data_IF_597448333512
#
_entry.id   IF_597448333512
#
_cell.length_a   1.000
_cell.length_b   1.000
_cell.length_c   1.000
_cell.angle_alpha   90.00
_cell.angle_beta   90.00
_cell.angle_gamma   90.00
#
_symmetry.space_group_name_H-M   'P 1'
#
loop_
_entity.id
_entity.type
_entity.pdbx_description
1 polymer ?
#
# COMPACT_ATOMS: atom_id res chain seq x y z
N UNK A 1 4.20 39.69 -34.91
CA UNK A 1 5.33 38.94 -35.29
C UNK A 1 5.17 38.34 -33.50
N UNK A 2 4.84 37.71 -33.14
CA UNK A 2 4.82 37.33 -31.88
C UNK A 2 6.17 36.05 -31.59
N UNK A 3 7.51 36.17 -30.63
CA UNK A 3 8.16 35.56 -30.22
C UNK A 3 7.31 33.77 -30.09
N UNK A 4 8.18 33.25 -31.08
CA UNK A 4 7.76 31.34 -30.72
C UNK A 4 8.78 31.90 -29.03
N UNK A 5 7.40 31.07 -28.27
CA UNK A 5 8.42 30.38 -27.01
C UNK A 5 9.01 29.47 -27.43
N UNK A 6 10.35 29.09 -26.95
CA UNK A 6 11.86 28.33 -27.68
C UNK A 6 10.96 27.29 -26.04
N UNK A 7 10.42 26.14 -26.60
CA UNK A 7 10.20 25.03 -25.85
C UNK A 7 11.52 24.80 -24.72
N UNK A 8 12.41 25.20 -23.54
CA UNK A 8 13.39 24.70 -23.04
C UNK A 8 12.73 22.88 -22.74
N UNK A 9 14.28 22.10 -22.90
CA UNK A 9 14.11 20.48 -22.53
C UNK A 9 13.88 20.66 -20.97
N UNK A 10 12.89 20.32 -20.80
CA UNK A 10 12.33 19.71 -19.06
C UNK A 10 13.53 19.25 -18.33
N UNK A 11 13.97 20.28 -17.76
CA UNK A 11 15.09 18.78 -16.91
C UNK A 11 14.37 18.22 -15.70
N UNK A 12 14.85 16.94 -16.20
CA UNK A 12 14.30 15.77 -15.85
C UNK A 12 14.61 15.79 -14.29
N UNK A 13 15.36 16.95 -13.24
CA UNK A 13 15.78 16.60 -11.96
C UNK A 13 14.52 16.25 -11.26
N UNK A 14 14.64 14.67 -10.55
CA UNK A 14 13.60 14.49 -9.77
C UNK A 14 14.00 14.38 -8.02
N UNK A 15 15.33 15.91 -7.85
CA UNK A 15 16.04 15.96 -6.93
C UNK A 15 15.61 17.13 -5.88
N UNK A 16 14.72 18.56 -6.74
CA UNK A 16 14.64 19.71 -6.15
C UNK A 16 13.86 19.67 -5.39
N UNK A 17 12.89 18.58 -4.61
CA UNK A 17 11.65 18.50 -3.87
C UNK A 17 12.11 19.54 -2.51
N UNK A 18 13.48 19.94 -2.25
CA UNK A 18 13.94 20.23 -1.08
C UNK A 18 14.19 22.24 -1.49
N UNK A 19 14.38 22.50 -2.93
CA UNK A 19 14.95 23.65 -3.50
C UNK A 19 13.84 24.87 -3.67
N UNK A 20 13.22 26.37 -3.31
CA UNK A 20 12.66 26.91 -4.15
C UNK A 20 11.84 26.75 -5.12
N UNK A 21 12.73 26.62 -6.33
CA UNK A 21 12.33 26.27 -7.54
C UNK A 21 12.69 25.07 -7.82
N UNK A 22 11.35 24.19 -7.97
CA UNK A 22 11.06 23.19 -8.25
C UNK A 22 10.82 22.82 -9.74
N UNK A 23 11.62 22.03 -10.32
CA UNK A 23 11.48 21.34 -11.58
C UNK A 23 9.98 20.79 -11.75
N UNK A 24 9.17 21.13 -13.03
CA UNK A 24 8.07 20.61 -13.49
C UNK A 24 7.59 19.20 -13.39
N UNK A 25 9.02 18.79 -13.48
CA UNK A 25 8.69 17.26 -13.12
C UNK A 25 8.68 17.05 -11.68
N UNK A 26 9.55 17.58 -10.57
CA UNK A 26 9.21 17.26 -9.12
C UNK A 26 7.81 18.12 -8.71
N UNK A 27 7.10 18.92 -9.30
CA UNK A 27 5.95 19.50 -9.05
C UNK A 27 4.90 18.37 -9.22
N UNK A 28 4.87 17.65 -10.49
CA UNK A 28 3.99 16.85 -10.90
C UNK A 28 3.52 15.66 -9.68
N UNK A 29 5.05 15.18 -9.79
CA UNK A 29 5.41 14.11 -8.42
C UNK A 29 4.98 14.55 -7.24
N UNK A 30 5.17 15.56 -6.53
CA UNK A 30 4.44 16.30 -5.61
C UNK A 30 2.99 16.44 -5.38
N UNK A 31 2.44 16.49 -6.28
CA UNK A 31 0.75 16.65 -6.89
C UNK A 31 0.26 14.82 -6.55
N UNK A 32 0.86 14.20 -7.23
CA UNK A 32 0.48 12.59 -7.49
C UNK A 32 0.96 12.32 -5.45
N UNK A 33 1.88 12.90 -5.16
CA UNK A 33 2.26 12.42 -3.68
C UNK A 33 0.98 12.74 -2.70
N UNK A 34 0.77 14.26 -3.07
CA UNK A 34 -0.60 14.50 -2.47
C UNK A 34 -1.72 14.34 -2.23
N UNK A 35 -1.99 13.67 -3.85
CA UNK A 35 -3.47 12.63 -3.65
C UNK A 35 -3.06 11.10 -3.38
N UNK A 36 -2.05 10.44 -3.25
CA UNK A 36 -1.82 9.46 -2.37
C UNK A 36 -1.20 9.53 -0.47
N UNK A 37 -1.41 10.76 -0.17
CA UNK A 37 -1.29 11.25 1.08
C UNK A 37 -3.19 11.44 1.36
N UNK A 38 -3.56 12.16 0.72
CA UNK A 38 -4.82 12.15 1.29
C UNK A 38 -5.77 10.87 1.17
N UNK A 39 -5.41 10.21 0.10
CA UNK A 39 -5.83 8.57 -0.06
C UNK A 39 -5.31 7.47 1.43
N UNK A 40 -3.84 8.17 1.61
CA UNK A 40 -4.10 7.26 3.02
C UNK A 40 -4.56 8.07 4.47
N UNK A 41 -4.64 9.16 4.32
CA UNK A 41 -5.50 9.95 5.31
C UNK A 41 -7.01 9.26 5.64
N UNK A 42 -7.90 9.29 4.29
CA UNK A 42 -9.12 8.69 4.46
C UNK A 42 -8.97 7.06 4.52
N UNK A 43 -7.97 6.40 4.19
CA UNK A 43 -7.81 4.82 4.90
C UNK A 43 -7.48 4.60 6.55
N UNK A 44 -6.41 5.66 6.92
CA UNK A 44 -5.95 5.77 7.99
C UNK A 44 -7.54 5.99 9.22
N UNK A 45 -8.19 6.83 9.33
CA UNK A 45 -9.59 7.30 9.45
C UNK A 45 -10.66 6.25 9.64
N UNK A 46 -10.69 5.01 8.04
CA UNK A 46 -11.91 4.37 8.08
C UNK A 46 -11.53 2.83 8.19
N UNK A 47 -9.94 2.24 8.46
CA UNK A 47 -9.87 1.17 7.73
C UNK A 47 -10.06 0.41 9.64
N UNK A 48 -10.43 -0.04 10.32
CA UNK A 48 -10.13 -1.29 11.07
C UNK A 48 -9.30 -2.06 11.45
N UNK A 49 -8.39 -2.75 10.10
CA UNK A 49 -7.14 -3.22 10.02
C UNK A 49 -5.52 -2.95 9.71
N UNK A 50 -5.03 -3.65 9.64
CA UNK A 50 -3.62 -3.66 9.15
C UNK A 50 -3.91 -3.37 7.70
N UNK A 51 -2.92 -1.92 7.05
CA UNK A 51 -3.05 -2.04 5.28
C UNK A 51 -1.41 -1.17 4.95
N UNK A 52 -0.90 -1.57 4.03
CA UNK A 52 -0.21 -0.92 3.37
C UNK A 52 -0.69 -0.22 2.09
N UNK A 53 0.15 0.97 1.53
CA UNK A 53 -0.30 1.72 0.37
C UNK A 53 0.82 1.84 -0.65
N UNK A 54 1.25 1.52 -1.21
CA UNK A 54 2.69 1.67 -2.04
C UNK A 54 1.89 2.77 -3.02
N UNK A 55 2.78 3.89 -2.52
CA UNK A 55 2.81 5.40 -3.58
C UNK A 55 2.78 5.55 -4.84
N UNK A 56 4.43 4.78 -5.53
CA UNK A 56 4.53 4.33 -7.17
C UNK A 56 3.69 3.77 -7.41
N UNK A 57 3.15 2.73 -7.15
CA UNK A 57 2.11 1.37 -7.74
C UNK A 57 0.71 2.15 -8.23
N UNK A 58 0.06 3.01 -6.70
CA UNK A 58 -0.86 4.16 -6.75
C UNK A 58 -0.87 4.84 -8.22
N UNK A 59 -0.02 5.46 -7.67
CA UNK A 59 0.31 7.03 -9.08
C UNK A 59 0.50 6.32 -10.37
N UNK A 60 0.81 5.28 -10.81
CA UNK A 60 1.07 4.34 -11.94
C UNK A 60 -0.31 4.03 -12.47
N UNK A 61 -1.21 3.58 -11.37
CA UNK A 61 -2.56 3.45 -11.27
C UNK A 61 -3.16 4.35 -12.13
N UNK A 62 -3.32 5.55 -11.34
CA UNK A 62 -4.03 6.76 -11.57
C UNK A 62 -3.75 7.30 -12.86
N UNK A 63 -2.24 7.22 -13.49
CA UNK A 63 -1.91 7.87 -14.39
C UNK A 63 -2.54 6.49 -15.71
N UNK A 64 -2.11 5.27 -15.57
CA UNK A 64 -2.94 4.38 -16.51
C UNK A 64 -4.34 5.02 -17.05
N UNK A 65 -4.96 4.86 -15.55
CA UNK A 65 -7.13 5.44 -16.03
C UNK A 65 -7.05 6.33 -16.90
N UNK A 66 -6.05 7.73 -15.97
CA UNK A 66 -6.36 9.00 -16.55
C UNK A 66 -5.83 8.65 -18.19
N UNK A 67 -4.91 7.76 -18.68
CA UNK A 67 -4.61 7.70 -20.44
C UNK A 67 -5.60 6.94 -20.68
N UNK A 68 -6.49 6.16 -20.36
CA UNK A 68 -7.64 5.32 -21.33
C UNK A 68 -8.54 5.51 -20.78
N UNK A 69 -9.29 6.19 -19.79
CA UNK A 69 -10.56 6.28 -19.63
C UNK A 69 -10.44 8.39 -19.02
N UNK A 70 -9.60 9.04 -20.49
CA UNK A 70 -9.69 10.36 -20.45
C UNK A 70 -10.78 11.37 -19.63
N UNK A 71 -12.08 11.07 -20.60
CA UNK A 71 -12.96 11.73 -20.59
C UNK A 71 -13.46 11.57 -19.09
N UNK A 72 -13.36 10.38 -18.27
CA UNK A 72 -14.12 10.37 -17.15
C UNK A 72 -13.28 10.05 -15.63
N UNK A 73 -12.14 10.97 -16.09
CA UNK A 73 -11.03 11.24 -14.99
C UNK A 73 -10.81 12.69 -14.92
N UNK A 74 -11.58 13.74 -15.15
CA UNK A 74 -11.53 14.95 -15.34
C UNK A 74 -11.38 15.40 -13.95
N UNK A 75 -11.56 14.97 -12.33
CA UNK A 75 -11.37 15.49 -11.42
C UNK A 75 -9.51 15.27 -11.26
N UNK A 76 -9.41 14.37 -11.61
CA UNK A 76 -7.42 13.66 -11.43
C UNK A 76 -6.61 15.19 -12.39
N UNK A 77 -7.19 15.36 -13.65
CA UNK A 77 -6.83 16.36 -14.52
C UNK A 77 -7.28 17.95 -13.32
N UNK A 78 -8.00 17.82 -13.09
CA UNK A 78 -8.74 19.13 -12.06
C UNK A 78 -7.33 19.63 -10.63
N UNK A 79 -6.77 18.16 -9.98
CA UNK A 79 -5.85 18.11 -9.23
C UNK A 79 -4.49 18.64 -9.79
N UNK A 80 -4.03 18.35 -11.22
CA UNK A 80 -3.25 18.71 -11.64
C UNK A 80 -3.21 20.30 -12.07
N UNK A 81 -4.55 21.23 -11.78
CA UNK A 81 -4.72 22.65 -12.38
C UNK A 81 -4.85 22.92 -13.77
N UNK A 82 -5.54 21.74 -14.62
CA UNK A 82 -6.05 21.91 -16.30
C UNK A 82 -7.26 22.38 -16.21
N UNK A 83 -7.59 23.58 -16.91
CA UNK A 83 -8.73 24.32 -17.19
C UNK A 83 -9.39 23.30 -18.23
N UNK A 84 -10.51 23.49 -17.79
CA UNK A 84 -11.78 22.70 -18.86
C UNK A 84 -12.04 24.10 -19.90
N UNK A 85 -11.30 25.21 -19.83
CA UNK A 85 -11.44 26.33 -20.69
C UNK A 85 -9.91 26.48 -21.76
N UNK A 86 -9.10 25.16 -20.99
CA UNK A 86 -7.95 24.90 -22.33
C UNK A 86 -7.91 24.57 -23.43
N UNK A 87 -7.76 24.95 -24.86
CA UNK A 87 -7.34 24.58 -26.09
C UNK A 87 -7.28 22.60 -26.00
N UNK A 88 -8.05 22.21 -26.65
CA UNK A 88 -7.69 20.42 -26.94
C UNK A 88 -6.13 20.49 -27.40
N UNK A 89 -5.44 21.43 -27.73
CA UNK A 89 -3.74 20.62 -28.04
C UNK A 89 -2.87 21.19 -26.88
N UNK A 90 -3.40 21.85 -25.98
CA UNK A 90 -3.12 22.52 -24.81
C UNK A 90 -3.48 21.36 -23.83
N UNK A 91 -4.08 20.78 -23.81
CA UNK A 91 -4.65 20.10 -22.83
C UNK A 91 -4.06 18.49 -23.15
N UNK A 92 -3.87 17.92 -24.38
CA UNK A 92 -2.61 16.79 -25.42
C UNK A 92 -1.91 17.25 -24.85
N UNK A 93 -1.09 18.24 -24.82
CA UNK A 93 0.51 18.63 -24.57
C UNK A 93 0.69 18.32 -23.21
N UNK A 94 -0.14 18.85 -22.15
CA UNK A 94 -0.17 19.11 -20.38
C UNK A 94 -0.39 17.14 -20.43
N UNK A 95 -1.43 16.87 -21.11
CA UNK A 95 -1.53 15.10 -20.57
C UNK A 95 0.12 14.20 -20.91
N UNK A 96 0.12 14.49 -22.02
CA UNK A 96 1.89 14.05 -22.98
C UNK A 96 2.80 14.07 -21.66
N UNK A 97 2.86 15.28 -21.49
CA UNK A 97 4.05 15.35 -20.64
C UNK A 97 4.15 15.35 -19.17
N UNK A 98 2.57 15.19 -18.70
CA UNK A 98 2.61 14.33 -17.02
C UNK A 98 2.96 12.80 -17.50
N UNK A 99 1.95 12.05 -18.62
CA UNK A 99 2.53 10.59 -18.82
C UNK A 99 3.93 10.48 -18.90
N UNK A 100 4.78 11.18 -19.49
CA UNK A 100 6.27 10.81 -19.41
C UNK A 100 7.26 11.05 -18.16
N UNK A 101 6.36 12.40 -17.78
CA UNK A 101 7.26 12.61 -16.29
C UNK A 101 6.89 11.47 -15.50
N UNK A 102 5.48 10.99 -15.51
CA UNK A 102 5.38 9.74 -14.58
C UNK A 102 5.78 8.22 -14.54
N UNK A 103 6.13 8.41 -15.89
CA UNK A 103 6.59 6.89 -16.50
C UNK A 103 8.39 6.75 -16.05
N UNK A 104 9.10 8.21 -16.46
CA UNK A 104 10.30 8.18 -16.03
C UNK A 104 10.44 7.89 -14.54
N UNK A 105 9.58 8.60 -13.81
CA UNK A 105 10.27 8.97 -12.65
C UNK A 105 9.80 7.14 -11.47
N UNK A 106 8.96 6.20 -12.93
CA UNK A 106 8.22 4.76 -12.08
C UNK A 106 9.55 3.87 -12.61
N UNK A 107 9.83 3.97 -14.19
CA UNK A 107 11.06 3.76 -14.49
C UNK A 107 12.51 3.45 -13.50
N UNK A 108 12.95 4.85 -13.44
CA UNK A 108 14.20 5.21 -12.51
C UNK A 108 13.78 4.43 -11.06
N UNK A 109 12.71 4.67 -10.24
CA UNK A 109 11.68 4.15 -8.96
C UNK A 109 11.99 2.71 -9.05
N UNK A 110 11.53 2.07 -9.72
CA UNK A 110 11.77 0.43 -9.86
C UNK A 110 13.23 0.05 -10.48
N UNK A 111 14.32 0.51 -11.16
CA UNK A 111 15.49 0.44 -11.20
C UNK A 111 15.70 0.47 -10.18
N UNK A 112 15.90 1.47 -8.73
CA UNK A 112 16.49 1.31 -7.88
C UNK A 112 15.88 0.35 -6.73
N UNK A 113 14.72 0.19 -6.72
CA UNK A 113 14.09 -0.62 -5.78
C UNK A 113 14.74 -1.80 -6.01
N UNK A 114 14.82 -2.29 -7.29
CA UNK A 114 15.76 -3.28 -7.61
C UNK A 114 17.20 -3.66 -7.56
N UNK A 115 17.58 -2.72 -7.59
CA UNK A 115 19.10 -2.40 -7.02
C UNK A 115 19.33 -2.48 -5.40
N UNK A 116 18.70 -2.24 -4.82
CA UNK A 116 18.33 -1.86 -3.34
C UNK A 116 18.13 -3.41 -2.20
N UNK A 117 16.97 -4.04 -3.56
CA UNK A 117 16.95 -5.26 -2.88
C UNK A 117 17.94 -6.48 -2.85
N UNK A 118 18.40 -7.19 -2.23
CA UNK A 118 19.19 -8.25 -2.42
C UNK A 118 18.82 -9.03 -3.59
N UNK A 119 20.03 -9.16 -4.22
CA UNK A 119 19.33 -10.41 -5.60
C UNK A 119 18.83 -11.82 -5.49
N UNK A 120 17.68 -11.60 -6.25
CA UNK A 120 16.61 -12.87 -6.32
C UNK A 120 15.25 -12.43 -5.24
N UNK A 121 15.43 -11.01 -4.49
CA UNK A 121 14.13 -10.71 -3.57
C UNK A 121 13.84 -9.99 -3.57
N UNK A 122 13.73 -8.95 -4.47
CA UNK A 122 12.29 -8.58 -5.20
C UNK A 122 11.49 -9.34 -6.32
N UNK A 123 10.38 -9.98 -5.80
CA UNK A 123 9.53 -9.77 -6.37
C UNK A 123 8.95 -9.02 -7.14
N UNK A 124 9.27 -8.57 -8.35
CA UNK A 124 8.79 -7.12 -8.94
C UNK A 124 7.22 -7.19 -8.36
N UNK A 125 7.12 -5.85 -8.26
CA UNK A 125 5.55 -4.86 -8.78
C UNK A 125 5.07 -5.10 -9.87
N UNK A 126 4.08 -6.33 -9.65
CA UNK A 126 3.24 -6.56 -11.10
C UNK A 126 1.87 -6.24 -10.87
N UNK A 127 1.35 -5.59 -11.62
CA UNK A 127 -0.02 -4.85 -12.31
C UNK A 127 -0.91 -6.00 -13.45
N UNK A 128 -2.68 -6.65 -12.93
CA UNK A 128 -3.05 -7.03 -13.53
C UNK A 128 -4.01 -6.59 -13.84
N UNK A 129 -4.30 -6.33 -15.29
CA UNK A 129 -6.30 -6.12 -15.81
C UNK A 129 -6.84 -7.57 -15.65
N UNK A 130 -7.78 -7.91 -14.66
CA UNK A 130 -8.49 -8.99 -14.60
C UNK A 130 -9.61 -8.82 -15.42
N UNK A 131 -9.46 -9.75 -16.15
CA UNK A 131 -11.38 -9.86 -17.37
C UNK A 131 -11.93 -11.31 -16.67
N UNK A 132 -13.23 -11.26 -16.28
CA UNK A 132 -14.01 -12.33 -15.89
C UNK A 132 -14.15 -13.16 -17.20
N UNK A 133 -13.29 -14.55 -17.63
CA UNK A 133 -13.91 -15.57 -18.45
C UNK A 133 -13.59 -14.96 -19.90
N UNK A 134 -13.90 -14.21 -20.51
CA UNK A 134 -13.59 -13.19 -21.47
C UNK A 134 -13.21 -11.92 -21.67
N UNK A 135 -12.49 -12.25 -22.86
CA UNK A 135 -11.53 -10.09 -22.84
C UNK A 135 -12.25 -10.09 -23.95
N UNK A 136 -12.02 -8.39 -23.86
CA UNK A 136 -12.49 -7.26 -24.55
C UNK A 136 -11.98 -6.64 -25.74
N UNK A 137 -12.14 -6.86 -26.81
CA UNK A 137 -10.90 -6.26 -27.70
C UNK A 137 -10.71 -4.45 -27.17
N UNK A 138 -9.59 -4.37 -27.23
CA UNK A 138 -9.15 -3.02 -26.52
C UNK A 138 -8.49 -2.28 -28.08
N UNK A 139 -8.74 -1.15 -27.63
CA UNK A 139 -8.02 0.11 -29.08
C UNK A 139 -6.61 0.00 -28.91
N UNK A 140 -6.21 0.22 -29.84
CA UNK A 140 -4.47 0.14 -29.95
C UNK A 140 -3.67 0.82 -29.05
N UNK A 141 -4.43 2.41 -28.58
CA UNK A 141 -3.91 2.93 -27.35
C UNK A 141 -3.85 2.49 -26.07
N UNK A 142 -5.07 2.11 -25.81
CA UNK A 142 -4.97 0.86 -24.46
C UNK A 142 -3.92 -0.12 -24.54
N UNK A 143 -3.24 -1.18 -26.16
CA UNK A 143 -2.67 -2.18 -25.82
C UNK A 143 -1.19 -1.34 -24.92
N UNK A 144 -0.78 0.10 -25.99
CA UNK A 144 -0.07 0.89 -25.91
C UNK A 144 0.30 1.50 -24.38
N UNK A 145 -0.87 1.22 -23.51
CA UNK A 145 -1.15 2.01 -22.57
C UNK A 145 -0.46 0.50 -21.38
N UNK A 146 -0.94 -0.38 -21.15
CA UNK A 146 -1.13 -1.95 -21.10
C UNK A 146 0.58 -1.85 -20.62
N UNK A 147 1.05 -2.01 -21.96
CA UNK A 147 2.58 -2.22 -22.29
C UNK A 147 3.56 -0.83 -21.24
N UNK A 148 3.04 0.39 -21.72
CA UNK A 148 3.71 1.17 -21.16
C UNK A 148 3.33 1.30 -19.72
N UNK A 149 2.71 1.02 -18.62
CA UNK A 149 2.44 1.11 -17.64
C UNK A 149 2.76 -0.54 -17.15
N UNK A 150 3.06 -1.19 -17.93
CA UNK A 150 3.67 -2.69 -17.78
C UNK A 150 2.54 -3.63 -16.71
N UNK A 151 1.08 -3.17 -16.77
CA UNK A 151 0.47 -3.66 -16.81
C UNK A 151 -0.36 -5.25 -17.42
N UNK A 152 -0.29 -6.37 -16.76
CA UNK A 152 -0.57 -7.67 -17.35
C UNK A 152 -1.64 -8.24 -17.62
N UNK A 153 -2.39 -8.57 -18.68
CA UNK A 153 -3.60 -9.15 -18.74
C UNK A 153 -4.02 -10.18 -17.95
N UNK A 154 -4.50 -10.64 -17.41
CA UNK A 154 -4.89 -11.97 -16.99
C UNK A 154 -6.32 -12.52 -16.87
N UNK A 155 -6.84 -13.72 -17.29
CA UNK A 155 -8.36 -14.15 -17.25
C UNK A 155 -7.69 -15.19 -15.98
N UNK A 156 -9.11 -14.82 -15.07
CA UNK A 156 -9.38 -15.78 -13.87
C UNK A 156 -9.79 -16.73 -13.74
N UNK A 157 -10.23 -18.10 -13.96
CA UNK A 157 -11.41 -18.95 -13.79
C UNK A 157 -12.55 -18.72 -12.67
N UNK A 158 -11.92 -18.34 -11.52
CA UNK A 158 -12.57 -17.99 -10.37
C UNK A 158 -11.74 -17.82 -8.86
N UNK A 159 -12.16 -17.36 -8.14
CA UNK A 159 -11.77 -16.86 -6.94
C UNK A 159 -10.82 -17.98 -6.48
N UNK A 160 -10.24 -19.23 -6.59
CA UNK A 160 -8.96 -19.98 -6.30
C UNK A 160 -8.19 -19.36 -6.81
N UNK A 161 -8.16 -19.45 -8.13
CA UNK A 161 -7.02 -19.09 -9.14
C UNK A 161 -6.61 -17.71 -8.63
N UNK A 162 -7.18 -16.24 -8.35
CA UNK A 162 -7.04 -15.67 -7.81
C UNK A 162 -6.22 -15.38 -7.00
N UNK A 163 -6.67 -16.49 -5.64
CA UNK A 163 -6.39 -16.28 -4.18
C UNK A 163 -4.78 -17.30 -4.56
N UNK A 164 -4.32 -18.47 -5.77
CA UNK A 164 -2.95 -18.97 -6.02
C UNK A 164 -2.29 -18.05 -6.70
N UNK A 165 -2.32 -17.04 -7.58
CA UNK A 165 -1.79 -16.09 -7.94
C UNK A 165 -1.58 -15.08 -7.18
N UNK A 166 -2.05 -14.76 -6.17
CA UNK A 166 -1.38 -13.39 -5.47
C UNK A 166 -0.83 -14.29 -4.31
N UNK A 167 -1.10 -15.19 -3.96
CA UNK A 167 -0.17 -16.72 -2.70
C UNK A 167 1.55 -16.83 -3.73
N UNK A 168 1.32 -16.97 -4.78
CA UNK A 168 2.49 -17.22 -5.74
C UNK A 168 3.25 -15.98 -5.93
N UNK A 169 2.58 -15.06 -5.93
CA UNK A 169 3.56 -13.77 -6.20
C UNK A 169 3.67 -12.60 -5.15
N UNK A 170 3.59 -13.11 -4.44
CA UNK A 170 3.73 -13.03 -2.78
C UNK A 170 4.73 -13.77 -1.85
N UNK A 171 4.62 -14.71 -2.16
CA UNK A 171 5.07 -16.11 -1.74
C UNK A 171 4.70 -16.72 -0.35
N UNK A 172 3.18 -16.32 -0.18
CA UNK A 172 2.66 -16.21 1.11
C UNK A 172 1.25 -16.91 1.57
N UNK A 173 1.22 -17.49 1.68
CA UNK A 173 -0.66 -18.82 2.14
C UNK A 173 -1.60 -17.50 2.57
N UNK A 174 -2.59 -17.26 1.70
CA UNK A 174 -3.67 -16.55 1.52
C UNK A 174 -4.85 -17.01 1.57
N UNK A 175 -4.90 -18.49 1.94
CA UNK A 175 -6.12 -19.05 2.11
C UNK A 175 -7.20 -18.85 2.85
N UNK A 176 -7.10 -18.05 3.74
CA UNK A 176 -7.33 -17.88 5.33
C UNK A 176 -7.77 -16.43 5.11
N UNK A 177 -7.06 -15.62 3.99
CA UNK A 177 -7.56 -14.17 4.00
C UNK A 177 -8.85 -14.00 3.49
N UNK A 178 -9.92 -12.76 3.85
CA UNK A 178 -10.47 -12.18 2.67
C UNK A 178 -10.11 -11.40 1.51
N UNK A 179 -9.94 -12.15 0.35
CA UNK A 179 -9.07 -12.00 -0.59
C UNK A 179 -10.86 -11.78 -1.15
N UNK A 180 -10.71 -9.96 -1.80
CA UNK A 180 -11.74 -10.00 -2.44
C UNK A 180 -12.31 -10.79 -3.64
N UNK A 181 -13.28 -12.04 -3.49
CA UNK A 181 -13.73 -12.73 -4.48
C UNK A 181 -13.88 -12.07 -5.49
N UNK A 182 -12.98 -12.56 -7.32
CA UNK A 182 -12.87 -12.04 -8.55
C UNK A 182 -14.28 -12.55 -8.74
N UNK A 183 -15.53 -12.02 -8.54
CA UNK A 183 -16.72 -11.82 -9.47
C UNK A 183 -17.38 -13.18 -8.62
N UNK A 184 -18.17 -13.48 -7.31
CA UNK A 184 -18.50 -14.26 -6.99
C UNK A 184 -18.31 -15.92 -7.29
N UNK A 185 -17.64 -16.25 -6.10
CA UNK A 185 -18.11 -17.98 -5.62
C UNK A 185 -17.93 -17.20 -3.93
N UNK A 186 -19.22 -17.94 -3.02
CA UNK A 186 -19.37 -18.34 -2.04
C UNK A 186 -20.17 -17.32 -1.39
N UNK A 187 -21.32 -16.97 -0.94
CA UNK A 187 -22.15 -17.51 0.44
C UNK A 187 -21.02 -17.46 1.91
N UNK A 188 -20.45 -16.83 1.97
CA UNK A 188 -19.94 -17.67 3.67
C UNK A 188 -21.14 -17.55 4.51
N UNK A 189 -21.39 -19.08 4.66
CA UNK A 189 -22.50 -19.40 5.13
C UNK A 189 -23.20 -19.19 6.33
N UNK A 190 -24.63 -19.69 6.47
CA UNK A 190 -25.14 -19.67 7.41
C UNK A 190 -25.48 -18.40 8.32
N UNK A 191 -26.39 -18.04 8.22
CA UNK A 191 -27.41 -16.83 9.46
C UNK A 191 -28.69 -16.25 8.68
N UNK A 192 -29.15 -17.22 7.81
CA UNK A 192 -31.14 -16.79 7.63
C UNK A 192 -31.52 -17.72 7.46
N UNK A 193 -32.51 -17.99 8.49
CA UNK A 193 -33.38 -19.15 8.43
C UNK A 193 -34.58 -18.66 7.32
N UNK A 194 -34.59 -19.87 6.08
CA UNK A 194 -35.79 -19.61 5.07
C UNK A 194 -36.32 -18.56 4.77
N UNK A 195 -36.52 -18.83 3.45
CA UNK A 195 -37.19 -18.61 2.30
C UNK A 195 -36.76 -19.56 0.83
N UNK A 196 -37.47 -20.90 0.17
CA UNK A 196 -37.09 -21.30 -1.34
C UNK A 196 -37.34 -20.54 -1.83
N UNK A 197 -35.51 -20.59 -2.49
CA UNK A 197 -35.48 -20.16 -4.06
C UNK A 197 -35.30 -21.43 -4.60
N UNK A 198 -36.60 -21.88 -5.30
CA UNK A 198 -36.99 -22.46 -6.75
C UNK A 198 -36.05 -22.48 -7.28
N UNK A 199 -34.37 -23.68 -6.84
CA UNK A 199 -33.85 -23.82 -8.38
C UNK A 199 -34.35 -24.26 -9.64
N UNK A 200 -34.04 -22.96 -10.51
CA UNK A 200 -34.64 -22.86 -12.31
C UNK A 200 -33.45 -23.63 -12.84
N UNK A 201 -33.43 -24.19 -13.76
CA UNK A 201 -32.15 -24.79 -14.80
C UNK A 201 -31.80 -23.62 -15.32
N UNK A 202 -30.48 -23.05 -15.17
CA UNK A 202 -29.71 -21.60 -16.01
C UNK A 202 -29.73 -22.18 -17.55
N UNK A 203 -30.15 -21.36 -18.49
CA UNK A 203 -30.05 -21.22 -19.86
C UNK A 203 -28.10 -20.57 -20.17
N UNK A 204 -27.54 -21.93 -20.60
CA UNK A 204 -25.86 -21.55 -20.65
C UNK A 204 -25.89 -19.85 -21.67
N UNK A 205 -26.82 -19.76 -22.53
CA UNK A 205 -26.61 -18.67 -23.49
C UNK A 205 -26.72 -17.13 -22.73
N UNK A 206 -27.41 -17.12 -21.07
CA UNK A 206 -27.49 -15.83 -20.65
C UNK A 206 -26.29 -15.60 -19.59
N UNK A 207 -25.47 -16.45 -19.09
CA UNK A 207 -24.75 -16.34 -18.10
C UNK A 207 -23.24 -15.74 -19.11
N UNK A 208 -23.19 -16.11 -20.24
CA UNK A 208 -21.90 -15.49 -21.10
C UNK A 208 -22.14 -13.76 -21.55
N UNK A 209 -23.52 -13.47 -21.66
CA UNK A 209 -23.26 -12.25 -21.75
C UNK A 209 -23.83 -11.07 -20.41
N UNK A 210 -24.33 -11.72 -19.36
CA UNK A 210 -24.15 -11.62 -18.27
C UNK A 210 -22.33 -11.22 -17.48
N UNK A 211 -22.29 -12.34 -17.92
CA UNK A 211 -20.30 -12.72 -17.35
C UNK A 211 -19.56 -11.51 -18.05
N UNK A 212 -19.84 -11.58 -19.23
CA UNK A 212 -19.54 -10.04 -20.18
C UNK A 212 -19.71 -8.72 -19.44
N UNK A 213 -20.74 -8.52 -18.98
CA UNK A 213 -21.12 -7.58 -18.28
C UNK A 213 -20.69 -6.99 -16.96
N UNK A 214 -19.80 -7.99 -16.33
CA UNK A 214 -18.65 -7.72 -15.65
C UNK A 214 -17.26 -6.90 -15.68
N UNK A 215 -17.68 -5.70 -14.77
CA UNK A 215 -16.54 -4.75 -15.24
C UNK A 215 -14.98 -5.10 -14.88
N UNK A 216 -13.89 -5.48 -15.70
CA UNK A 216 -12.71 -5.72 -14.95
C UNK A 216 -12.32 -5.25 -13.79
N UNK A 217 -11.09 -6.11 -12.91
CA UNK A 217 -10.47 -5.40 -11.86
C UNK A 217 -8.84 -5.31 -12.44
N UNK A 218 -8.74 -3.98 -12.07
CA UNK A 218 -7.46 -3.34 -11.99
C UNK A 218 -6.55 -3.75 -10.81
N UNK A 219 -5.82 -4.97 -10.84
CA UNK A 219 -4.46 -5.41 -9.10
C UNK A 219 -3.46 -5.13 -9.54
N UNK A 220 -3.65 -4.50 -8.18
CA UNK A 220 -1.63 -4.40 -8.10
C UNK A 220 -1.09 -5.28 -6.73
N UNK A 221 0.40 -6.15 -6.92
CA UNK A 221 0.55 -6.49 -6.01
C UNK A 221 2.29 -5.56 -5.64
N UNK A 222 2.56 -5.42 -4.69
CA UNK A 222 3.97 -5.10 -4.40
C UNK A 222 4.54 -5.47 -3.08
N UNK A 223 5.45 -5.93 -3.25
CA UNK A 223 6.34 -6.39 -2.14
C UNK A 223 7.49 -5.58 -2.04
N UNK A 224 7.46 -4.86 -0.90
CA UNK A 224 9.21 -4.24 -0.44
C UNK A 224 9.62 -5.19 0.79
N UNK A 225 11.04 -5.54 0.34
CA UNK A 225 11.89 -5.95 1.48
C UNK A 225 12.84 -5.12 1.88
N UNK A 226 12.86 -4.35 3.28
CA UNK A 226 14.37 -3.52 3.23
C UNK A 226 14.99 -3.80 4.37
N UNK A 227 15.97 -3.39 4.45
CA UNK A 227 17.31 -3.79 5.78
C UNK A 227 17.02 -2.27 6.41
N UNK A 228 17.28 -2.33 7.76
CA UNK A 228 17.48 -1.49 9.03
C UNK A 228 19.23 -1.64 9.04
N UNK A 229 19.67 -0.68 9.03
CA UNK A 229 21.16 -1.07 9.46
C UNK A 229 21.10 -2.15 10.36
N UNK A 230 21.94 -2.94 10.17
CA UNK A 230 22.30 -4.53 11.04
C UNK A 230 22.68 -4.31 12.33
N UNK A 231 23.88 -3.06 12.63
CA UNK A 231 24.83 -2.51 13.52
C UNK A 231 23.86 -2.03 14.74
N UNK A 232 22.86 -1.77 14.47
CA UNK A 232 21.87 -1.43 15.41
C UNK A 232 20.44 -2.21 15.33
N UNK A 233 20.31 -2.92 14.25
CA UNK A 233 18.92 -3.76 14.48
C UNK A 233 19.30 -5.27 15.14
N UNK A 234 19.02 -5.59 15.89
CA UNK A 234 18.59 -7.00 16.55
C UNK A 234 18.13 -8.42 15.60
N UNK A 235 18.97 -9.00 14.50
CA UNK A 235 18.58 -10.03 13.86
C UNK A 235 18.82 -11.00 14.13
N UNK A 236 19.22 -11.54 16.01
CA UNK A 236 19.57 -12.97 16.12
C UNK A 236 18.05 -13.13 16.94
N UNK A 237 17.16 -12.00 17.78
CA UNK A 237 16.31 -12.41 18.70
C UNK A 237 15.07 -11.73 18.78
N UNK A 238 14.01 -12.27 18.99
CA UNK A 238 12.78 -11.85 19.08
C UNK A 238 12.35 -11.42 20.32
N UNK A 239 12.01 -10.00 20.46
CA UNK A 239 11.51 -9.72 21.84
C UNK A 239 9.91 -9.96 22.18
N UNK A 240 9.76 -10.16 23.46
CA UNK A 240 8.62 -10.49 23.91
C UNK A 240 7.79 -9.53 25.01
N UNK A 241 6.85 -8.86 25.02
CA UNK A 241 5.94 -7.99 26.20
C UNK A 241 5.11 -8.29 26.32
N UNK A 242 3.90 -9.07 27.17
CA UNK A 242 2.82 -10.11 27.52
C UNK A 242 3.23 -11.23 26.18
N UNK A 243 1.90 -10.62 25.87
CA UNK A 243 1.55 -11.82 24.26
C UNK A 243 2.65 -11.66 23.45
N UNK A 244 2.63 -10.27 22.92
CA UNK A 244 2.98 -8.89 21.87
C UNK A 244 4.67 -9.46 21.33
N UNK A 245 5.20 -9.73 19.94
CA UNK A 245 6.68 -10.01 19.67
C UNK A 245 6.90 -8.33 19.08
N UNK A 246 7.84 -8.36 19.43
CA UNK A 246 8.75 -6.33 19.21
C UNK A 246 10.24 -7.02 18.33
N UNK A 247 10.55 -6.27 17.36
CA UNK A 247 11.81 -6.28 17.17
C UNK A 247 12.26 -5.09 17.60
N UNK A 248 13.43 -5.55 17.76
CA UNK A 248 14.72 -4.21 18.50
C UNK A 248 15.94 -3.24 17.86
N UNK A 249 15.79 -2.30 17.79
CA UNK A 249 16.87 -1.52 17.49
C UNK A 249 17.35 -0.90 18.72
N UNK A 250 18.96 -1.04 18.73
CA UNK A 250 19.80 -1.14 20.12
C UNK A 250 21.02 0.53 19.92
N UNK A 251 20.89 1.21 20.45
CA UNK A 251 22.29 1.73 20.83
C UNK A 251 23.51 1.31 20.44
N UNK A 252 24.80 1.86 19.80
CA UNK A 252 25.82 1.10 19.65
C UNK A 252 26.97 2.46 20.37
N UNK A 253 28.66 1.76 20.44
CA UNK A 253 29.05 2.65 20.51
C UNK A 253 29.37 3.89 19.78
N UNK A 254 28.79 3.90 18.42
CA UNK A 254 29.34 4.56 17.43
C UNK A 254 27.76 5.80 17.30
N UNK A 255 26.74 4.70 17.16
CA UNK A 255 25.34 5.58 17.38
C UNK A 255 24.46 5.44 18.38
N UNK A 256 24.28 6.39 18.76
CA UNK A 256 23.27 6.75 20.18
C UNK A 256 21.86 6.80 19.81
N UNK A 257 20.75 6.66 19.97
CA UNK A 257 19.37 6.64 19.69
C UNK A 257 19.33 8.06 21.14
N UNK A 258 19.03 9.19 20.10
CA UNK A 258 18.63 10.47 20.57
C UNK A 258 17.05 10.50 20.83
N UNK A 259 16.91 11.71 21.76
CA UNK A 259 15.19 11.81 21.53
C UNK A 259 15.22 13.13 21.52
N UNK A 260 14.23 14.05 20.53
CA UNK A 260 14.35 15.03 20.76
C UNK A 260 13.12 15.57 20.38
N UNK A 261 12.82 17.09 20.57
CA UNK A 261 11.12 17.53 20.10
C UNK A 261 10.51 17.92 19.34
N UNK A 262 9.31 17.65 18.63
CA UNK A 262 8.56 18.79 17.75
C UNK A 262 7.54 19.16 18.18
N UNK A 263 7.07 19.79 17.64
CA UNK A 263 5.65 20.59 17.42
C UNK A 263 4.37 19.73 16.85
N UNK A 264 5.02 18.27 16.41
CA UNK A 264 4.21 17.32 15.71
C UNK A 264 3.13 16.72 16.22
N UNK A 265 1.98 16.86 16.23
CA UNK A 265 0.55 16.17 17.26
C UNK A 265 0.96 14.82 17.34
N UNK A 266 2.40 13.76 17.25
CA UNK A 266 2.44 12.49 17.20
C UNK A 266 4.20 12.33 17.78
N UNK A 267 4.34 11.10 18.41
CA UNK A 267 5.58 10.66 18.32
C UNK A 267 6.17 10.25 17.11
N UNK A 268 7.65 10.18 16.78
CA UNK A 268 7.58 9.19 15.71
C UNK A 268 9.63 8.63 16.22
N UNK A 269 9.90 7.98 15.17
CA UNK A 269 11.35 7.24 15.43
C UNK A 269 11.34 7.18 13.47
N UNK A 270 13.13 7.86 13.40
CA UNK A 270 13.36 8.01 12.37
C UNK A 270 14.58 7.17 12.64
N UNK A 271 14.68 5.81 11.85
CA UNK A 271 15.56 4.66 11.56
C UNK A 271 16.49 4.60 10.02
N UNK A 272 17.80 4.76 10.16
CA UNK A 272 18.65 4.82 9.38
C UNK A 272 18.41 3.36 8.63
N UNK A 273 17.72 3.08 6.89
CA UNK A 273 18.23 2.00 6.57
C UNK A 273 19.69 1.30 5.87
N UNK A 274 19.81 0.34 5.34
CA UNK A 274 21.35 -0.07 4.83
C UNK A 274 21.46 0.91 3.39
N UNK A 275 20.39 1.02 2.99
CA UNK A 275 20.43 2.24 1.06
C UNK A 275 20.15 3.45 2.18
N UNK A 276 21.07 4.16 1.71
CA UNK A 276 21.33 5.73 2.88
C UNK A 276 20.62 6.64 1.97
N UNK A 277 19.85 6.25 0.90
CA UNK A 277 18.23 7.27 0.20
C UNK A 277 17.34 6.58 0.80
N UNK A 278 17.10 5.79 1.83
CA UNK A 278 15.84 5.60 2.50
C UNK A 278 16.13 5.57 3.71
N UNK A 279 14.85 5.99 4.73
CA UNK A 279 14.64 5.93 6.29
C UNK A 279 13.69 5.47 5.71
N UNK A 280 13.41 4.96 7.51
CA UNK A 280 12.28 4.02 7.97
C UNK A 280 11.64 4.79 9.48
N UNK A 281 10.44 5.63 9.17
CA UNK A 281 9.79 6.22 9.86
C UNK A 281 8.89 5.98 10.62
N UNK A 282 8.62 5.37 11.99
CA UNK A 282 7.46 4.57 12.61
C UNK A 282 6.81 6.22 13.18
N UNK A 283 5.18 6.29 13.30
CA UNK A 283 4.24 7.56 14.12
C UNK A 283 3.69 6.72 14.69
N UNK A 284 3.19 7.22 16.08
CA UNK A 284 2.46 6.23 17.14
C UNK A 284 2.18 7.37 18.21
N UNK A 285 1.16 7.46 18.91
CA UNK A 285 -0.09 7.85 19.78
C UNK A 285 -0.73 9.20 19.11
N UNK A 286 -0.79 8.67 17.84
CA UNK A 286 -1.55 9.92 16.92
C UNK A 286 -3.16 10.07 17.08
N UNK A 287 -3.65 11.26 16.69
CA UNK A 287 -5.30 11.20 16.29
C UNK A 287 -5.27 10.94 15.02
N UNK A 288 -6.54 10.44 14.69
CA UNK A 288 -6.97 10.50 13.72
C UNK A 288 -6.78 10.84 12.38
N UNK A 289 -6.00 11.80 12.34
CA UNK A 289 -5.21 12.75 11.59
C UNK A 289 -4.06 13.06 12.09
N UNK A 290 -3.09 12.97 11.04
CA UNK A 290 -1.52 13.01 11.02
C UNK A 290 -1.10 14.80 11.35
N UNK A 291 -0.70 14.77 10.28
CA UNK A 291 -0.73 16.11 9.31
C UNK A 291 -0.52 16.30 7.81
N UNK A 292 -0.51 17.70 7.37
CA UNK A 292 -0.57 17.85 6.21
C UNK A 292 0.40 16.95 5.45
N UNK A 293 0.47 16.85 4.06
CA UNK A 293 1.87 16.46 4.05
C UNK A 293 3.25 16.96 3.60
N UNK A 294 3.06 18.59 3.54
CA UNK A 294 3.96 19.26 3.30
C UNK A 294 4.75 19.16 5.04
N UNK A 295 4.32 19.24 6.20
CA UNK A 295 4.29 19.61 7.55
C UNK A 295 5.20 17.94 7.83
N UNK A 296 4.74 16.57 7.24
CA UNK A 296 5.47 15.47 7.34
C UNK A 296 6.77 15.67 6.55
N UNK A 297 6.72 15.99 5.55
CA UNK A 297 8.10 15.99 4.63
C UNK A 297 9.15 16.64 5.38
N UNK A 298 8.48 17.79 5.68
CA UNK A 298 9.59 18.97 6.65
C UNK A 298 10.17 18.17 7.93
N UNK A 299 8.87 17.57 8.37
CA UNK A 299 9.43 16.70 9.88
C UNK A 299 10.82 15.31 9.17
N UNK A 300 10.15 14.68 8.51
CA UNK A 300 11.32 13.67 7.84
C UNK A 300 12.48 14.34 7.32
N UNK A 301 12.75 15.11 6.97
CA UNK A 301 13.71 15.68 6.65
C UNK A 301 14.61 16.37 7.09
N UNK A 302 13.85 17.03 8.35
CA UNK A 302 15.14 17.74 9.09
C UNK A 302 15.05 16.70 10.12
N UNK A 303 14.50 15.66 10.46
CA UNK A 303 14.94 14.51 11.80
C UNK A 303 15.79 13.77 10.86
N UNK A 304 15.79 12.91 9.62
CA UNK A 304 16.77 12.40 9.22
C UNK A 304 18.35 12.27 9.35
N UNK A 305 19.08 13.50 9.00
CA UNK A 305 20.32 13.45 10.02
C UNK A 305 20.29 13.42 11.18
N UNK A 306 19.85 13.06 12.15
CA UNK A 306 19.59 12.52 13.01
C UNK A 306 19.70 10.97 13.39
N UNK A 307 18.77 10.68 12.33
CA UNK A 307 19.13 9.03 12.90
C UNK A 307 19.76 8.42 13.41
N UNK A 308 19.73 7.37 14.40
CA UNK A 308 18.73 7.01 14.73
C UNK A 308 17.85 7.49 15.73
N UNK A 309 16.71 8.24 15.64
CA UNK A 309 16.09 9.08 16.58
C UNK A 309 14.96 9.03 17.06
N UNK A 310 14.55 9.40 18.42
CA UNK A 310 13.08 9.48 18.73
C UNK A 310 12.41 11.11 18.90
N UNK A 311 11.51 11.15 18.30
CA UNK A 311 11.02 12.78 17.91
C UNK A 311 9.41 12.67 19.03
N UNK A 312 9.81 13.16 19.84
CA UNK A 312 8.50 13.16 21.21
C UNK A 312 7.94 14.60 20.72
N UNK A 313 5.97 14.30 20.44
CA UNK A 313 5.41 15.22 20.47
C UNK A 313 5.70 16.48 21.79
N UNK A 314 5.77 17.69 21.39
CA UNK A 314 5.70 18.65 22.67
C UNK A 314 4.64 19.51 22.40
N UNK A 315 4.15 20.07 23.48
CA UNK A 315 2.98 20.72 23.62
C UNK A 315 3.27 22.14 24.07
N UNK A 316 4.63 22.82 23.89
CA UNK A 316 4.92 23.82 24.13
C UNK A 316 5.44 24.41 22.79
N UNK A 317 5.19 25.53 22.11
CA UNK A 317 5.97 26.05 20.93
C UNK A 317 7.22 26.37 21.62
N UNK A 318 8.00 25.75 20.43
CA UNK A 318 9.52 25.73 21.12
C UNK A 318 10.13 27.08 20.24
N UNK A 319 10.91 27.43 21.25
CA UNK A 319 11.68 28.67 21.38
C UNK A 319 13.12 28.23 20.51
N UNK A 320 13.62 29.03 19.68
CA UNK A 320 15.07 28.73 19.38
C UNK A 320 16.18 28.80 20.43
N UNK A 321 15.58 29.31 21.66
CA UNK A 321 16.43 29.66 23.24
C UNK A 321 16.52 28.68 23.96
N UNK A 322 15.49 27.56 24.18
CA UNK A 322 15.39 26.83 24.83
C UNK A 322 15.96 25.68 24.41
N UNK A 323 17.27 25.22 25.82
CA UNK A 323 18.31 24.62 25.65
C UNK A 323 17.51 22.96 25.40
N UNK A 324 17.75 22.03 23.78
CA UNK A 324 17.39 20.74 24.27
C UNK A 324 18.17 19.97 25.34
N UNK A 325 17.12 19.49 26.11
CA UNK A 325 18.33 18.00 26.93
C UNK A 325 18.19 17.12 26.10
N UNK A 326 19.20 16.73 25.82
CA UNK A 326 19.59 15.47 25.31
C UNK A 326 19.66 14.35 26.13
N UNK A 327 18.39 13.77 26.09
CA UNK A 327 17.83 12.58 26.80
C UNK A 327 18.10 11.27 25.74
N UNK A 328 18.99 9.99 26.00
CA UNK A 328 19.20 8.96 25.14
C UNK A 328 18.73 7.58 25.46
N UNK A 329 18.43 7.12 24.93
CA UNK A 329 17.78 6.06 24.81
C UNK A 329 18.72 4.24 24.71
N UNK A 330 18.69 3.39 25.23
CA UNK A 330 19.44 2.29 25.11
C UNK A 330 19.01 1.48 23.78
N UNK A 331 17.23 1.50 23.87
CA UNK A 331 16.72 0.37 22.64
C UNK A 331 15.48 1.44 22.22
N UNK A 332 14.81 0.83 21.08
CA UNK A 332 13.88 0.91 20.49
C UNK A 332 13.34 -0.53 20.17
N UNK A 333 12.17 -0.86 21.07
CA UNK A 333 11.11 -1.88 20.52
C UNK A 333 9.78 -0.98 20.06
N UNK A 334 9.99 -2.11 18.63
CA UNK A 334 8.42 -1.63 18.04
C UNK A 334 7.81 -3.08 17.67
N UNK A 335 6.72 -2.99 17.36
CA UNK A 335 5.79 -4.64 17.40
C UNK A 335 6.34 -5.27 16.01
N UNK A 336 6.08 -6.34 15.74
CA UNK A 336 6.19 -7.50 15.04
C UNK A 336 5.24 -7.42 14.07
N UNK A 337 4.50 -7.20 13.01
CA UNK A 337 3.55 -7.03 12.46
C UNK A 337 4.02 -8.77 11.40
N UNK A 338 3.15 -9.77 10.94
CA UNK A 338 2.58 -10.69 9.90
C UNK A 338 2.27 -9.94 9.27
N UNK A 339 2.27 -10.95 8.22
CA UNK A 339 2.12 -10.64 6.63
C UNK A 339 0.73 -11.17 6.36
N UNK A 340 -0.11 -12.11 7.75
CA UNK A 340 -1.28 -12.62 7.67
C UNK A 340 -2.29 -11.59 8.19
N UNK A 341 -1.77 -10.35 8.28
CA UNK A 341 -2.86 -9.13 9.02
C UNK A 341 -3.68 -7.80 7.97
N UNK A 342 -3.21 -8.43 6.27
CA UNK A 342 -3.17 -7.45 5.85
C UNK A 342 -5.14 -8.05 5.01
N UNK A 343 -5.98 -7.12 4.80
CA UNK A 343 -7.32 -7.21 4.57
C UNK A 343 -7.37 -6.07 3.10
N UNK A 344 -8.06 -6.88 1.95
CA UNK A 344 -8.50 -5.72 0.93
C UNK A 344 -9.36 -4.75 1.59
N UNK A 345 -8.80 -3.46 0.96
CA UNK A 345 -9.20 -2.52 1.60
C UNK A 345 -10.25 -1.65 0.56
N UNK A 346 -11.51 -1.00 0.44
CA UNK A 346 -11.99 -0.38 -0.57
C UNK A 346 -12.08 0.48 -1.50
N UNK A 347 -10.76 0.53 -1.94
CA UNK A 347 -9.67 1.50 -2.10
C UNK A 347 -10.49 2.78 -3.90
N UNK A 348 -11.38 1.94 -4.35
CA UNK A 348 -12.20 2.95 -5.31
C UNK A 348 -13.09 3.52 -4.26
N UNK A 349 -14.06 3.17 -3.26
CA UNK A 349 -14.77 4.04 -2.34
C UNK A 349 -14.11 4.89 -2.02
N UNK A 350 -12.38 4.74 -1.07
CA UNK A 350 -11.76 5.91 -0.76
C UNK A 350 -11.26 6.45 -1.32
N UNK A 351 -10.85 6.15 -2.96
CA UNK A 351 -10.44 7.08 -4.02
C UNK A 351 -11.59 8.42 -3.86
N UNK A 352 -12.63 7.62 -4.40
CA UNK A 352 -13.93 8.53 -4.90
C UNK A 352 -13.73 9.83 -4.00
N UNK A 353 -13.76 9.88 -2.84
CA UNK A 353 -14.01 10.54 -1.80
C UNK A 353 -13.16 11.95 -1.55
N UNK A 354 -11.83 11.79 -2.00
CA UNK A 354 -10.65 12.43 -2.32
C UNK A 354 -10.25 13.03 -3.85
N UNK A 355 -10.94 12.35 -4.62
CA UNK A 355 -11.04 13.02 -5.66
C UNK A 355 -11.84 12.84 -6.76
N UNK A 356 -12.29 13.80 -7.35
CA UNK A 356 -13.98 13.60 -8.31
C UNK A 356 -13.48 12.62 -9.61
N UNK A 357 -13.53 11.30 -9.13
CA UNK A 357 -13.53 10.55 -10.71
C UNK A 357 -14.93 9.02 -10.09
N UNK A 358 -15.90 10.34 -10.26
CA UNK A 358 -17.23 9.12 -9.83
C UNK A 358 -17.49 8.52 -11.09
N UNK A 359 -17.78 9.27 -12.32
CA UNK A 359 -17.77 8.95 -13.87
C UNK A 359 -16.76 7.46 -14.45
N UNK A 360 -15.72 7.20 -13.27
CA UNK A 360 -15.20 6.42 -13.90
C UNK A 360 -15.45 5.38 -13.27
N UNK A 361 -16.24 5.21 -12.02
CA UNK A 361 -17.02 4.12 -11.49
C UNK A 361 -18.44 3.97 -11.67
N UNK A 362 -18.98 4.95 -12.95
CA UNK A 362 -20.36 4.41 -13.58
C UNK A 362 -20.64 3.33 -14.95
N UNK A 363 -21.11 3.19 -15.48
CA UNK A 363 -21.99 2.33 -16.50
C UNK A 363 -20.92 2.65 -17.46
N UNK A 364 -20.26 2.24 -18.19
CA UNK A 364 -19.39 2.18 -19.62
C UNK A 364 -18.19 3.23 -19.30
N UNK A 365 -17.90 3.78 -17.71
CA UNK A 365 -17.14 4.55 -16.82
C UNK A 365 -15.33 4.01 -17.24
N UNK A 366 -15.24 2.69 -17.88
CA UNK A 366 -14.03 2.33 -17.84
C UNK A 366 -13.34 2.13 -19.13
N UNK A 367 -14.35 3.02 -19.70
CA UNK A 367 -13.89 2.90 -21.39
C UNK A 367 -13.87 1.98 -22.04
N UNK A 368 -12.41 1.32 -22.73
CA UNK A 368 -12.47 0.20 -23.71
C UNK A 368 -12.08 -0.97 -23.21
N UNK A 369 -11.72 -0.27 -21.49
CA UNK A 369 -11.30 -1.63 -20.63
C UNK A 369 -12.32 -2.58 -20.34
N UNK A 370 -14.11 -2.06 -21.06
CA UNK A 370 -15.36 -3.50 -20.26
C UNK A 370 -15.80 -2.66 -21.42
N UNK A 371 -17.16 -3.64 -21.65
CA UNK A 371 -18.17 -4.06 -22.26
C UNK A 371 -18.76 -1.94 -22.09
N UNK A 372 -19.32 -1.48 -22.84
CA UNK A 372 -20.04 0.07 -23.03
C UNK A 372 -21.13 0.07 -21.96
N UNK A 373 -22.17 -1.09 -21.28
CA UNK A 373 -22.43 -1.17 -20.26
C UNK A 373 -22.12 -1.57 -19.24
N UNK A 374 -21.19 -2.28 -18.76
CA UNK A 374 -20.22 -2.47 -17.74
C UNK A 374 -20.41 -1.37 -16.24
N UNK A 375 -20.98 -2.59 -15.23
CA UNK A 375 -21.08 -1.39 -13.88
C UNK A 375 -20.35 -2.09 -12.89
N UNK A 376 -19.27 -0.51 -12.64
CA UNK A 376 -18.61 -0.90 -11.89
C UNK A 376 -19.16 -1.11 -10.47
N UNK A 377 -18.61 -2.07 -9.30
CA UNK A 377 -19.52 -2.04 -8.06
C UNK A 377 -18.51 -0.75 -7.32
N UNK A 378 -19.27 0.32 -7.00
CA UNK A 378 -18.95 0.95 -5.97
C UNK A 378 -20.15 1.65 -5.10
N UNK A 379 -20.88 1.05 -5.00
CA UNK A 379 -22.39 1.01 -4.35
C UNK A 379 -22.99 -0.18 -3.68
N UNK A 380 -23.02 -0.69 -2.36
CA UNK A 380 -24.12 -1.08 -1.55
C UNK A 380 -24.45 -2.25 -1.54
N UNK A 381 -24.03 -3.29 -2.30
CA UNK A 381 -24.19 -4.82 -2.23
C UNK A 381 -23.57 -5.24 -1.78
N UNK A 382 -24.10 -6.09 -0.78
CA UNK A 382 -23.41 -7.51 -0.23
C UNK A 382 -22.28 -8.34 -0.56
N UNK A 383 -22.41 -8.41 -2.24
CA UNK A 383 -21.70 -8.93 -3.54
C UNK A 383 -20.64 -8.72 -4.20
N UNK A 384 -20.33 -7.26 -3.60
CA UNK A 384 -19.95 -6.18 -4.84
C UNK A 384 -18.37 -6.35 -4.92
N UNK A 385 -17.54 -6.43 -5.84
CA UNK A 385 -16.26 -6.72 -6.12
C UNK A 385 -15.45 -5.50 -6.71
N UNK A 386 -14.09 -4.90 -5.66
CA UNK A 386 -13.76 -3.80 -5.92
C UNK A 386 -13.02 -4.02 -7.08
N UNK A 387 -13.09 -2.99 -8.20
CA UNK A 387 -12.65 -2.61 -9.50
C UNK A 387 -11.16 -2.17 -9.57
N UNK A 388 -10.57 -1.53 -8.00
CA UNK A 388 -8.98 -1.05 -7.39
C UNK A 388 -9.27 -2.18 -6.67
N UNK A 389 -7.70 -3.29 -7.07
CA UNK A 389 -7.29 -3.55 -5.67
C UNK A 389 -5.91 -3.63 -5.65
N UNK A 390 -5.51 -3.60 -3.86
CA UNK A 390 -4.21 -2.99 -3.60
C UNK A 390 -3.93 -4.09 -2.57
N UNK A 391 -2.54 -5.31 -2.98
CA UNK A 391 -2.06 -5.93 -2.58
C UNK A 391 -0.64 -5.65 -1.29
N UNK A 392 -0.89 -4.82 -0.94
CA UNK A 392 0.87 -3.92 -0.51
C UNK A 392 1.53 -4.51 0.52
N UNK A 393 2.90 -5.05 0.67
CA UNK A 393 3.40 -5.73 2.10
C UNK A 393 4.99 -5.15 1.86
N UNK A 394 5.10 -4.67 3.59
CA UNK A 394 6.08 -4.36 3.58
C UNK A 394 6.93 -5.04 4.87
N UNK A 395 8.11 -5.38 4.74
CA UNK A 395 8.75 -6.42 5.60
C UNK A 395 10.38 -5.88 5.74
N UNK A 396 11.03 -6.58 6.51
CA UNK A 396 12.31 -6.50 7.07
C UNK A 396 13.34 -7.76 6.47
N UNK A 397 14.25 -7.80 5.55
CA UNK A 397 14.82 -8.98 5.05
C UNK A 397 16.00 -9.20 6.30
N UNK A 398 16.31 -8.57 7.23
CA UNK A 398 17.29 -8.89 8.45
C UNK A 398 16.17 -9.02 9.61
N UNK A 399 15.02 -9.37 9.81
CA UNK A 399 14.68 -9.61 10.81
C UNK A 399 14.69 -11.03 11.16
N UNK A 400 14.96 -11.53 12.19
CA UNK A 400 15.19 -12.67 12.73
C UNK A 400 14.92 -14.20 12.09
N UNK A 401 13.50 -13.54 11.52
CA UNK A 401 12.60 -14.93 11.25
C UNK A 401 12.16 -15.01 9.59
N UNK A 402 12.95 -15.64 8.98
CA UNK A 402 12.74 -16.82 7.71
C UNK A 402 11.90 -18.08 8.63
N UNK A 403 12.09 -18.11 9.96
CA UNK A 403 11.38 -19.57 11.00
C UNK A 403 10.75 -19.05 12.17
N UNK A 404 9.87 -18.98 11.58
CA UNK A 404 8.60 -18.93 12.69
C UNK A 404 8.29 -19.95 13.27
N UNK A 405 8.91 -20.54 14.61
CA UNK A 405 8.15 -22.20 14.73
C UNK A 405 7.05 -22.62 14.47
N UNK A 406 6.68 -23.65 14.20
CA UNK A 406 5.33 -24.44 14.18
C UNK A 406 4.81 -24.27 15.55
N UNK A 407 3.89 -24.10 15.74
CA UNK A 407 3.04 -24.37 17.53
C UNK A 407 3.21 -25.78 18.25
N UNK A 408 3.97 -26.22 17.52
CA UNK A 408 3.93 -28.02 17.60
C UNK A 408 5.31 -28.69 17.59
N UNK A 409 6.33 -27.73 17.65
CA UNK A 409 7.64 -27.79 17.78
C UNK A 409 8.68 -27.24 18.78
N UNK A 410 9.41 -27.52 19.89
CA UNK A 410 9.73 -27.15 20.82
C UNK A 410 10.84 -26.25 20.49
N UNK A 411 10.51 -25.21 19.68
CA UNK A 411 11.65 -23.87 19.52
C UNK A 411 12.07 -23.10 20.95
N UNK A 412 13.09 -24.14 21.06
CA UNK A 412 13.48 -23.14 22.72
C UNK A 412 13.44 -21.83 23.03
N UNK A 413 13.05 -21.99 24.26
CA UNK A 413 13.11 -20.39 24.72
C UNK A 413 14.95 -19.81 24.79
N UNK A 414 15.50 -20.08 23.65
CA UNK A 414 16.72 -19.26 23.46
C UNK A 414 16.81 -18.11 22.69
N UNK A 415 15.69 -17.83 21.52
CA UNK A 415 15.81 -17.14 20.53
C UNK A 415 14.40 -16.32 20.85
N UNK A 416 13.75 -16.16 22.11
CA UNK A 416 12.38 -15.35 22.76
C UNK A 416 13.30 -14.86 24.17
N UNK A 417 13.02 -13.46 24.13
CA UNK A 417 13.18 -12.84 25.15
C UNK A 417 12.82 -11.57 25.29
N UNK A 418 12.27 -11.80 27.24
CA UNK A 418 11.78 -10.96 27.39
C UNK A 418 12.02 -9.32 27.80
N UNK A 419 11.03 -8.16 27.23
CA UNK A 419 11.28 -6.83 27.26
C UNK A 419 11.68 -6.40 28.87
N UNK A 420 12.23 -5.67 29.37
CA UNK A 420 12.74 -5.11 30.90
C UNK A 420 11.78 -3.42 30.63
N UNK A 421 11.11 -4.07 31.07
CA UNK A 421 10.13 -2.01 30.79
C UNK A 421 11.38 -1.60 32.36
N UNK A 422 12.46 -0.67 31.22
CA UNK A 422 12.67 0.64 31.93
C UNK A 422 12.84 1.84 31.02
N UNK A 423 13.20 3.12 31.98
CA UNK A 423 13.44 4.76 31.25
C UNK A 423 14.15 4.50 30.29
N UNK A 424 14.99 3.52 29.72
CA UNK A 424 16.04 3.58 28.90
C UNK A 424 15.78 2.80 27.59
N UNK A 425 14.26 2.60 27.61
CA UNK A 425 14.13 1.47 26.80
C UNK A 425 12.70 2.52 25.89
N UNK A 426 12.61 2.30 24.60
CA UNK A 426 11.23 3.23 23.90
C UNK A 426 10.51 1.95 23.59
N UNK A 427 9.31 1.52 24.04
CA UNK A 427 8.47 0.71 23.27
C UNK A 427 7.18 0.96 22.35
N UNK A 428 7.39 0.96 20.99
CA UNK A 428 6.33 1.47 20.35
C UNK A 428 4.92 0.77 20.74
N UNK A 429 3.57 1.69 20.76
CA UNK A 429 2.58 1.02 21.15
C UNK A 429 1.93 0.86 20.05
N UNK A 430 0.29 -0.20 19.93
CA UNK A 430 -0.31 -0.46 18.79
C UNK A 430 -1.52 0.73 19.47
N UNK A 431 -2.11 1.51 17.74
CA UNK A 431 -1.76 1.50 16.60
C UNK A 431 -0.59 2.40 15.81
N UNK A 432 0.50 1.75 15.20
CA UNK A 432 1.29 2.74 14.94
C UNK A 432 1.45 2.67 13.25
N UNK A 433 1.95 4.13 12.80
CA UNK A 433 2.02 3.95 11.32
C UNK A 433 3.26 3.68 10.82
N UNK A 434 3.79 2.85 10.04
CA UNK A 434 4.92 2.56 9.24
C UNK A 434 5.18 3.21 7.97
N UNK A 435 6.49 4.25 7.79
CA UNK A 435 6.84 4.66 6.54
C UNK A 435 7.77 4.46 6.33
N UNK A 436 8.16 3.98 4.71
CA UNK A 436 9.29 3.60 3.44
C UNK A 436 9.41 5.15 2.95
N UNK A 437 10.37 6.38 3.55
CA UNK A 437 10.82 7.30 2.52
C UNK A 437 12.10 7.50 2.10
N UNK A 438 11.79 8.10 0.96
CA UNK A 438 12.84 8.74 -0.02
C UNK A 438 13.70 9.53 0.29
N UNK A 439 14.52 10.10 1.08
CA UNK A 439 15.33 10.83 1.55
C UNK A 439 16.23 11.78 0.23
N UNK A 440 16.46 11.07 -0.89
CA UNK A 440 16.73 11.44 -2.01
C UNK A 440 15.95 12.67 -3.25
N UNK A 441 14.39 11.91 -3.04
CA UNK A 441 13.21 12.62 -3.30
C UNK A 441 12.12 13.29 -2.45
N UNK A 442 12.48 13.26 -1.18
CA UNK A 442 11.67 13.93 -0.69
C UNK A 442 10.29 13.29 -0.55
N UNK A 443 9.89 11.89 -0.64
CA UNK A 443 8.52 11.13 -0.69
C UNK A 443 8.49 9.49 -0.41
N UNK A 444 7.18 9.58 0.24
CA UNK A 444 6.56 8.03 0.67
C UNK A 444 6.71 7.45 -0.49
N UNK A 445 7.22 5.86 -0.02
CA UNK A 445 7.12 4.80 -0.94
C UNK A 445 6.52 3.74 -0.30
N UNK A 446 6.45 4.04 1.05
CA UNK A 446 5.44 2.81 1.04
C UNK A 446 4.59 3.61 2.55
N UNK A 447 3.48 3.58 2.60
CA UNK A 447 2.59 3.70 4.38
C UNK A 447 1.81 3.36 4.35
N UNK A 448 1.77 2.81 5.88
CA UNK A 448 0.85 1.65 6.73
C UNK A 448 0.28 1.85 7.66
N UNK A 449 -0.53 1.25 8.18
CA UNK A 449 -1.11 1.31 9.61
C UNK A 449 -1.06 -0.16 9.92
N UNK A 450 -0.75 -0.36 11.21
CA UNK A 450 -0.54 -1.55 11.71
C UNK A 450 -1.06 -1.45 13.28
N UNK A 451 -2.38 -2.09 13.57
CA UNK A 451 -2.86 -2.17 14.11
C UNK A 451 -3.36 -3.53 15.64
N UNK A 452 -2.16 -4.17 15.42
CA UNK A 452 -1.87 -5.36 16.24
C UNK A 452 -3.29 -6.26 16.40
N UNK A 453 -4.61 -6.17 15.27
CA UNK A 453 -5.65 -6.51 15.36
C UNK A 453 -5.54 -7.91 14.07
N UNK A 454 -5.29 -9.19 14.84
CA UNK A 454 -5.53 -10.21 13.83
C UNK A 454 -6.94 -10.21 13.96
N UNK A 455 -7.30 -10.62 12.70
CA UNK A 455 -8.62 -11.19 12.23
C UNK A 455 -9.07 -12.14 12.33
N UNK A 456 -8.25 -13.28 11.95
CA UNK A 456 -8.35 -14.45 12.16
C UNK A 456 -8.73 -15.49 14.12
N UNK A 457 -8.81 -14.17 14.92
CA UNK A 457 -8.87 -14.39 16.55
C UNK A 457 -10.39 -14.36 16.75
N UNK A 458 -11.36 -13.39 15.59
CA UNK A 458 -12.46 -13.52 15.90
C UNK A 458 -13.44 -13.94 15.29
N UNK A 459 -12.78 -15.29 14.85
CA UNK A 459 -13.59 -16.52 14.54
C UNK A 459 -13.40 -17.71 15.22
N UNK A 460 -14.04 -17.49 16.67
CA UNK A 460 -13.77 -18.92 17.10
C UNK A 460 -14.50 -20.23 16.33
N UNK A 461 -13.37 -21.04 16.39
CA UNK A 461 -13.79 -22.01 15.39
C UNK A 461 -15.35 -22.41 15.84
N UNK A 462 -16.60 -22.73 15.39
CA UNK A 462 -17.48 -23.10 15.96
C UNK A 462 -16.98 -24.49 16.68
N UNK A 463 -16.90 -25.05 17.77
CA UNK A 463 -16.71 -25.89 18.78
C UNK A 463 -17.52 -27.32 18.03
N UNK A 464 -17.23 -27.99 17.01
CA UNK A 464 -17.39 -29.22 15.96
C UNK A 464 -16.90 -29.35 14.54
N UNK A 465 -16.83 -27.96 13.61
CA UNK A 465 -16.17 -28.51 12.49
C UNK A 465 -15.10 -29.02 12.25
N UNK A 466 -13.93 -29.35 13.25
CA UNK A 466 -12.81 -30.50 12.18
C UNK A 466 -13.08 -31.86 12.53
N UNK A 467 -13.52 -32.09 13.44
CA UNK A 467 -13.85 -33.82 13.43
C UNK A 467 -15.48 -33.98 12.80
N UNK A 468 -16.08 -33.49 11.88
CA UNK A 468 -17.08 -33.08 10.77
C UNK A 468 -16.21 -33.41 9.26
N UNK A 469 -14.84 -32.35 9.18
CA UNK A 469 -14.69 -32.57 7.87
C UNK A 469 -13.43 -33.67 7.88
N UNK A 470 -12.42 -34.07 9.33
CA UNK A 470 -11.92 -35.29 8.93
C UNK A 470 -12.73 -36.53 8.28
N UNK A 471 -13.97 -36.61 8.98
CA UNK A 471 -14.51 -37.89 8.91
C UNK A 471 -15.34 -37.75 7.59
N UNK A 472 -15.21 -36.72 6.78
CA UNK A 472 -15.41 -36.89 4.78
C UNK A 472 -14.52 -37.29 4.28
N UNK A 473 -12.55 -36.80 4.65
CA UNK A 473 -11.81 -37.08 3.93
C UNK A 473 -10.93 -38.38 3.97
N UNK A 474 -11.28 -39.41 5.15
CA UNK A 474 -11.10 -40.42 5.70
C UNK A 474 -11.57 -41.63 4.95
N UNK A 475 -13.04 -41.47 4.53
CA UNK A 475 -13.21 -43.39 3.61
C UNK A 475 -12.32 -43.60 2.49
N UNK A 476 -11.77 -44.42 2.69
CA UNK A 476 -10.99 -44.85 1.93
C UNK A 476 -11.97 -45.69 0.96
N UNK A 477 -11.61 -45.26 -0.94
CA UNK A 477 -12.75 -45.96 -2.06
C UNK A 477 -12.01 -47.45 -1.84
N UNK A 478 -13.50 -48.20 -1.75
CA UNK A 478 -13.58 -49.49 -2.56
C UNK A 478 -13.88 -49.44 -3.72
#
# INVERSE_FOLDING_TARGET
>A
MSKAEELQPISESFKDFGTTDLSHASLSIRKWMKIGYRLYGNMLDNSDYSFFLSFPHFISQLSFLMSICQEKTTGLRTEFGWSSTSGELALQVQHKNLMEITQNFMKTWKNELNQSSKPGHIKTARRVLCHPTCAVSFHLKTLECLRRYFVELKLFEGAEEHRAWISENLEKNFERQTVVNVWDEESLNDDVDSVDMETKPAEEGNNAVELAKKSPILMWISYANVAIRPDIFDVKFLYTLKDTVYFRVAATPNLAIRERESEMPWHSIVLPCVKPDLCFVLIYNFSRNLCSYEELRVHIDEQFQFAPCIVRKCERKLSETTPMVERRKENIYFPYWGESDFHPNRFAERLQKIVDIDETFTEGGFGDLAFPSAIPSSGGSMYKVGHLQNFSILNFHNSPSTRIPAEDCNADATTKRNIQESEDNEIVPYPFCAILWDTNRHVPVYMGKITGKNPSKNTEPAKGGLWKWLSRHLKPKS
#
